data_IF_334005539792
#
_entry.id   IF_334005539792
#
_cell.length_a   1.000
_cell.length_b   1.000
_cell.length_c   1.000
_cell.angle_alpha   90.00
_cell.angle_beta   90.00
_cell.angle_gamma   90.00
#
_symmetry.space_group_name_H-M   'P 1'
#
loop_
_entity.id
_entity.type
_entity.pdbx_description
1 polymer ?
#
# COMPACT_ATOMS: atom_id res chain seq x y z
N UNK A 1 43.68 -34.96 38.77
CA UNK A 1 44.78 -34.25 37.58
C UNK A 1 43.11 -33.79 36.59
N UNK A 2 43.26 -32.96 36.39
CA UNK A 2 41.80 -32.59 35.44
C UNK A 2 42.19 -32.46 34.19
N UNK A 3 42.02 -32.82 33.07
CA UNK A 3 41.83 -32.50 31.60
C UNK A 3 40.79 -31.50 31.31
N UNK A 4 41.38 -30.18 30.33
CA UNK A 4 40.33 -29.39 30.10
C UNK A 4 39.22 -29.53 29.33
N UNK A 5 38.57 -28.66 28.80
CA UNK A 5 37.76 -28.64 27.82
C UNK A 5 38.24 -28.89 26.45
N UNK A 6 37.89 -29.61 25.14
CA UNK A 6 38.00 -30.11 24.25
C UNK A 6 37.68 -28.66 23.05
N UNK A 7 38.22 -28.23 23.09
CA UNK A 7 38.44 -26.73 22.03
C UNK A 7 37.86 -27.14 20.59
N UNK A 8 36.57 -26.84 19.94
CA UNK A 8 35.79 -27.50 19.01
C UNK A 8 36.40 -27.09 17.96
N UNK A 9 37.08 -27.43 16.96
CA UNK A 9 38.36 -26.76 16.11
C UNK A 9 36.98 -26.75 14.87
N UNK A 10 36.19 -25.42 14.35
CA UNK A 10 35.59 -25.68 13.28
C UNK A 10 36.52 -25.56 12.42
N UNK A 11 36.34 -26.41 11.49
CA UNK A 11 36.48 -27.13 10.08
C UNK A 11 36.51 -26.12 9.21
N UNK A 12 37.81 -25.51 7.99
CA UNK A 12 36.94 -24.69 7.01
C UNK A 12 35.78 -24.67 6.13
N UNK A 13 35.41 -26.28 5.98
CA UNK A 13 34.22 -26.69 5.36
C UNK A 13 33.27 -25.90 5.99
N UNK A 14 32.58 -26.28 7.20
CA UNK A 14 31.79 -25.84 8.28
C UNK A 14 31.69 -24.50 8.20
N UNK A 15 32.92 -23.33 8.15
CA UNK A 15 32.80 -22.07 7.90
C UNK A 15 32.28 -21.70 6.29
N UNK A 16 32.18 -22.54 5.65
CA UNK A 16 32.04 -22.00 4.21
C UNK A 16 30.47 -22.40 4.12
N UNK A 17 30.47 -23.84 4.81
CA UNK A 17 28.77 -24.01 4.52
C UNK A 17 27.75 -22.99 5.69
N UNK A 18 28.49 -22.27 6.81
CA UNK A 18 27.82 -21.09 7.53
C UNK A 18 27.76 -20.12 6.78
N UNK A 19 28.77 -19.93 5.48
CA UNK A 19 28.75 -18.61 5.11
C UNK A 19 27.49 -18.84 4.36
N UNK A 20 27.68 -19.49 3.22
CA UNK A 20 26.48 -20.35 2.14
C UNK A 20 24.96 -20.50 2.84
N UNK A 21 24.80 -20.87 4.13
CA UNK A 21 23.45 -20.73 4.60
C UNK A 21 22.90 -19.30 5.00
N UNK A 22 24.26 -18.49 5.72
CA UNK A 22 23.59 -17.07 6.21
C UNK A 22 23.94 -16.25 4.73
N UNK A 23 23.68 -16.19 3.54
CA UNK A 23 23.72 -16.11 2.35
C UNK A 23 22.63 -16.70 2.25
N UNK A 24 21.94 -17.40 2.03
CA UNK A 24 20.74 -18.15 1.84
C UNK A 24 19.62 -17.40 2.34
N UNK A 25 19.91 -17.30 3.76
CA UNK A 25 19.00 -17.49 4.49
C UNK A 25 18.97 -14.86 4.58
N UNK A 26 20.03 -14.70 4.52
CA UNK A 26 19.84 -13.75 3.81
C UNK A 26 18.80 -12.84 2.74
N UNK A 27 18.85 -13.60 1.57
CA UNK A 27 18.69 -13.79 0.33
C UNK A 27 17.05 -14.38 0.59
N UNK A 28 16.18 -14.60 1.41
CA UNK A 28 15.35 -15.12 2.23
C UNK A 28 14.44 -13.98 2.38
N UNK A 29 15.17 -13.36 3.45
CA UNK A 29 14.33 -12.29 4.09
C UNK A 29 14.39 -10.77 2.92
N UNK A 30 15.62 -10.95 2.18
CA UNK A 30 15.37 -9.62 1.07
C UNK A 30 14.20 -9.76 -0.01
N UNK A 31 14.00 -11.44 -0.01
CA UNK A 31 12.55 -11.83 -0.84
C UNK A 31 11.32 -11.34 -0.40
N UNK A 32 11.20 -12.14 1.29
CA UNK A 32 10.00 -11.79 2.12
C UNK A 32 10.11 -10.09 2.13
N UNK A 33 11.19 -9.42 2.19
CA UNK A 33 10.81 -7.78 2.08
C UNK A 33 10.01 -7.23 0.93
N UNK A 34 10.47 -7.77 -0.05
CA UNK A 34 10.10 -7.15 -1.57
C UNK A 34 9.02 -7.92 -1.39
N UNK A 35 8.23 -8.71 -1.39
CA UNK A 35 6.68 -8.90 -1.24
C UNK A 35 6.04 -8.55 -0.39
N UNK A 36 6.76 -7.95 1.00
CA UNK A 36 6.24 -7.33 1.71
C UNK A 36 6.07 -6.10 0.87
N UNK A 37 6.40 -5.47 0.68
CA UNK A 37 6.75 -3.84 0.02
C UNK A 37 5.72 -4.04 -1.16
N UNK A 38 5.75 -5.07 -1.84
CA UNK A 38 5.08 -5.33 -2.96
C UNK A 38 3.32 -5.47 -2.61
N UNK A 39 3.09 -5.68 -1.43
CA UNK A 39 1.72 -6.11 -0.57
C UNK A 39 1.31 -4.91 -0.10
N UNK A 40 2.05 -3.83 0.01
CA UNK A 40 1.99 -2.31 0.85
C UNK A 40 1.32 -1.57 -0.62
N UNK A 41 1.90 -2.27 -1.96
CA UNK A 41 1.31 -0.93 -2.68
C UNK A 41 -0.31 -0.58 -2.51
N UNK A 42 -0.17 0.66 -2.07
CA UNK A 42 -1.44 1.10 -1.93
C UNK A 42 -1.68 1.81 -3.40
N UNK A 43 -2.65 2.14 -3.74
CA UNK A 43 -3.31 3.08 -4.74
C UNK A 43 -2.88 4.46 -4.98
N UNK A 44 -2.15 4.39 -6.21
CA UNK A 44 -1.43 6.26 -6.21
C UNK A 44 -2.63 7.06 -6.15
N UNK A 45 -2.42 8.07 -5.63
CA UNK A 45 -3.27 9.34 -6.14
C UNK A 45 -3.59 9.67 -6.98
N UNK A 46 -3.15 9.44 -8.30
CA UNK A 46 -3.33 10.03 -9.79
C UNK A 46 -3.93 9.11 -10.48
N UNK A 47 -4.06 7.60 -9.85
CA UNK A 47 -5.15 6.97 -10.02
C UNK A 47 -6.38 6.89 -9.76
N UNK A 48 -6.37 7.25 -8.26
CA UNK A 48 -7.67 7.22 -7.73
C UNK A 48 -8.57 8.49 -8.31
N UNK A 49 -7.59 9.79 -8.68
CA UNK A 49 -8.32 11.01 -9.24
C UNK A 49 -9.06 10.36 -11.05
N UNK A 50 -8.05 10.01 -11.81
CA UNK A 50 -8.81 9.09 -12.55
C UNK A 50 -9.78 8.30 -12.54
N UNK A 51 -10.33 7.69 -11.39
CA UNK A 51 -11.25 6.60 -11.15
C UNK A 51 -12.38 6.95 -10.64
N UNK A 52 -12.38 8.20 -9.49
CA UNK A 52 -13.49 9.11 -9.59
C UNK A 52 -13.52 9.96 -10.51
N UNK A 53 -12.86 10.15 -11.65
CA UNK A 53 -13.20 10.84 -12.81
C UNK A 53 -13.16 12.85 -12.14
N UNK A 54 -12.21 13.08 -11.38
CA UNK A 54 -12.22 14.53 -10.96
C UNK A 54 -10.53 14.83 -11.17
N UNK A 55 -10.55 16.37 -10.94
CA UNK A 55 -9.07 17.05 -11.72
C UNK A 55 -8.58 17.21 -10.59
N UNK A 56 -7.12 17.09 -10.36
CA UNK A 56 -6.52 17.44 -9.04
C UNK A 56 -6.25 18.71 -8.50
N UNK A 57 -7.11 19.65 -9.52
CA UNK A 57 -7.38 21.42 -9.12
C UNK A 57 -8.59 21.03 -8.34
N UNK A 58 -9.42 20.40 -8.62
CA UNK A 58 -10.98 20.25 -7.38
C UNK A 58 -10.71 19.56 -6.67
N UNK A 59 -9.30 18.91 -6.27
CA UNK A 59 -9.40 18.00 -4.74
C UNK A 59 -8.70 19.24 -3.49
N UNK A 60 -8.27 20.02 -4.19
CA UNK A 60 -7.72 21.71 -3.30
C UNK A 60 -9.28 22.43 -2.93
N UNK A 61 -10.09 21.99 -3.34
CA UNK A 61 -11.08 23.15 -3.06
C UNK A 61 -11.69 22.66 -1.28
N UNK A 62 -12.59 24.25 -0.92
CA UNK A 62 -13.10 23.78 0.28
C UNK A 62 -14.45 22.57 0.40
N UNK A 63 -15.25 22.66 -1.24
CA UNK A 63 -16.09 21.65 -1.38
C UNK A 63 -15.33 20.30 -1.68
N UNK A 64 -14.49 20.23 -1.91
CA UNK A 64 -13.65 18.80 -2.29
C UNK A 64 -13.95 17.56 -1.99
N UNK A 65 -14.54 17.37 -0.86
CA UNK A 65 -15.04 16.07 -0.05
C UNK A 65 -16.18 15.92 -0.53
N UNK A 66 -16.97 16.91 -1.16
CA UNK A 66 -18.75 17.11 -1.35
C UNK A 66 -18.40 16.36 -2.78
N UNK A 67 -17.92 17.29 -4.11
CA UNK A 67 -17.48 16.51 -4.85
C UNK A 67 -17.30 14.80 -5.23
N UNK A 68 -16.24 14.50 -4.14
CA UNK A 68 -15.78 13.46 -4.24
C UNK A 68 -16.74 12.79 -3.97
N UNK A 69 -17.55 13.01 -2.97
CA UNK A 69 -18.88 11.96 -2.50
C UNK A 69 -19.87 12.25 -3.32
N UNK A 70 -19.63 12.90 -4.26
CA UNK A 70 -20.95 12.93 -5.47
C UNK A 70 -20.96 11.96 -6.25
N UNK A 71 -19.03 11.79 -6.76
CA UNK A 71 -18.43 11.36 -8.12
C UNK A 71 -18.41 9.63 -7.01
N UNK A 72 -18.10 9.11 -5.97
CA UNK A 72 -18.17 8.29 -5.75
C UNK A 72 -19.57 7.46 -5.42
N UNK A 73 -20.88 8.16 -5.28
CA UNK A 73 -22.14 7.69 -5.39
C UNK A 73 -22.42 7.27 -6.69
N UNK A 74 -21.91 8.00 -7.54
CA UNK A 74 -22.67 8.08 -8.78
C UNK A 74 -21.86 6.48 -9.73
N UNK A 75 -20.81 7.03 -9.28
CA UNK A 75 -19.85 5.32 -9.95
C UNK A 75 -20.53 4.17 -8.92
N UNK A 76 -20.42 4.06 -8.11
CA UNK A 76 -21.09 2.77 -6.93
C UNK A 76 -22.28 2.65 -7.47
N UNK A 77 -23.04 3.51 -7.70
CA UNK A 77 -24.63 3.49 -7.81
C UNK A 77 -24.90 2.68 -9.33
N UNK A 78 -23.40 3.35 -10.15
CA UNK A 78 -23.58 2.54 -11.93
C UNK A 78 -23.02 1.33 -11.63
N UNK A 79 -22.39 0.48 -10.90
CA UNK A 79 -21.57 -0.56 -10.26
C UNK A 79 -22.53 -1.55 -10.17
N UNK A 80 -23.51 -1.05 -9.48
CA UNK A 80 -24.66 -1.62 -8.70
C UNK A 80 -25.13 -2.87 -9.96
N UNK A 81 -25.58 -4.15 -9.18
CA UNK A 81 -26.27 -4.87 -9.71
C UNK A 81 -27.79 -4.44 -10.27
N UNK A 82 -28.17 -4.65 -11.52
CA UNK A 82 -29.23 -4.10 -11.45
C UNK A 82 -30.25 -5.53 -12.58
N UNK A 83 -30.01 -6.52 -12.53
CA UNK A 83 -30.45 -7.59 -13.06
C UNK A 83 -32.17 -7.54 -13.85
N UNK A 84 -32.09 -8.03 -14.99
CA UNK A 84 -31.25 -8.64 -16.13
C UNK A 84 -30.35 -8.07 -16.96
N UNK A 85 -30.31 -6.74 -16.98
CA UNK A 85 -29.37 -5.88 -17.56
C UNK A 85 -27.78 -5.77 -17.38
N UNK A 86 -27.97 -5.74 -15.75
CA UNK A 86 -26.45 -5.29 -15.87
C UNK A 86 -26.34 -6.46 -14.00
N UNK A 87 -25.64 -7.37 -14.37
CA UNK A 87 -25.25 -8.00 -12.93
C UNK A 87 -23.96 -7.41 -11.78
N UNK A 88 -24.00 -6.47 -12.02
CA UNK A 88 -22.96 -5.82 -11.34
C UNK A 88 -21.56 -5.86 -11.48
N UNK A 89 -20.61 -5.32 -10.94
CA UNK A 89 -19.07 -5.59 -10.97
C UNK A 89 -18.65 -5.35 -9.31
N UNK A 90 -18.67 -6.25 -8.72
CA UNK A 90 -17.69 -6.71 -6.99
C UNK A 90 -16.54 -5.95 -7.42
N UNK A 91 -15.44 -6.18 -8.60
CA UNK A 91 -14.55 -5.87 -8.33
C UNK A 91 -14.53 -4.25 -8.83
N UNK A 92 -15.44 -3.42 -9.75
CA UNK A 92 -15.09 -2.23 -10.16
C UNK A 92 -15.97 -1.04 -8.61
N UNK A 93 -16.63 -2.23 -8.09
CA UNK A 93 -17.29 -1.02 -7.02
C UNK A 93 -15.81 -1.12 -5.87
N UNK A 94 -15.17 -2.14 -5.74
CA UNK A 94 -13.92 -2.46 -4.35
C UNK A 94 -13.06 -1.45 -5.04
N UNK A 95 -12.93 -0.85 -6.40
CA UNK A 95 -11.52 -0.19 -6.98
C UNK A 95 -12.41 0.94 -6.64
N UNK A 96 -13.85 1.42 -6.91
CA UNK A 96 -13.98 2.93 -6.35
C UNK A 96 -14.01 2.95 -5.23
N UNK A 97 -14.63 2.38 -4.40
CA UNK A 97 -14.25 2.41 -3.08
C UNK A 97 -12.78 3.12 -2.35
N UNK A 98 -12.05 1.92 -2.81
CA UNK A 98 -10.44 2.31 -2.55
C UNK A 98 -10.07 3.71 -3.29
N UNK A 99 -10.23 3.90 -4.34
CA UNK A 99 -10.21 5.30 -4.89
C UNK A 99 -10.58 6.48 -3.91
N UNK A 100 -11.94 6.22 -3.46
CA UNK A 100 -12.48 7.45 -2.41
C UNK A 100 -11.94 7.48 -1.31
N UNK A 101 -11.26 6.25 -0.71
CA UNK A 101 -10.20 6.30 0.34
C UNK A 101 -8.97 7.00 0.33
N UNK A 102 -8.50 7.00 -0.60
CA UNK A 102 -7.14 7.34 -1.06
C UNK A 102 -7.40 8.98 -1.09
N UNK A 103 -8.54 9.67 -2.01
CA UNK A 103 -8.25 11.19 -2.28
C UNK A 103 -9.05 11.41 -0.86
N UNK A 104 -9.69 11.30 -0.32
CA UNK A 104 -10.17 11.85 1.27
C UNK A 104 -8.58 11.65 1.93
N UNK A 105 -7.83 10.92 2.10
CA UNK A 105 -6.53 10.65 2.67
C UNK A 105 -5.68 11.85 2.26
N UNK A 106 -5.75 11.99 0.66
CA UNK A 106 -4.49 12.89 0.59
C UNK A 106 -5.43 14.81 1.30
N UNK A 107 -6.61 14.89 1.01
CA UNK A 107 -7.30 15.99 1.38
C UNK A 107 -7.08 16.16 2.92
N UNK A 108 -6.69 15.19 3.57
CA UNK A 108 -6.83 15.14 5.09
C UNK A 108 -4.85 15.25 5.19
N UNK A 109 -4.29 14.76 4.59
CA UNK A 109 -2.50 15.21 4.29
C UNK A 109 -2.51 16.38 4.30
N UNK A 110 -3.17 17.36 3.48
CA UNK A 110 -3.15 18.47 2.87
C UNK A 110 -3.45 19.50 3.77
N UNK A 111 -4.37 19.20 4.49
CA UNK A 111 -4.86 20.50 5.34
C UNK A 111 -3.86 20.08 7.16
N UNK A 112 -3.60 19.13 7.04
CA UNK A 112 -2.23 19.17 8.25
C UNK A 112 -1.16 20.03 7.79
N UNK A 113 -0.75 19.56 6.43
CA UNK A 113 0.23 20.17 5.74
C UNK A 113 0.05 21.76 5.87
N UNK A 114 -1.12 22.57 5.71
CA UNK A 114 -1.45 23.65 5.67
C UNK A 114 -1.38 24.15 7.45
N UNK A 115 -1.78 23.21 8.06
CA UNK A 115 -2.48 23.79 9.33
C UNK A 115 -0.92 23.75 10.08
N UNK A 116 0.61 23.02 9.69
CA UNK A 116 1.73 22.99 10.11
C UNK A 116 2.55 24.39 9.79
N UNK A 117 2.27 25.20 8.61
CA UNK A 117 2.87 26.15 7.88
C UNK A 117 2.63 27.11 8.74
N UNK A 118 0.99 27.32 8.58
CA UNK A 118 0.33 28.50 9.97
C UNK A 118 0.79 28.87 11.26
N UNK A 119 1.73 27.33 11.80
CA UNK A 119 2.06 27.65 13.33
C UNK A 119 3.34 27.51 12.96
N UNK A 120 3.90 27.74 12.50
CA UNK A 120 5.55 28.19 12.44
C UNK A 120 6.07 29.94 11.83
#
# INVERSE_FOLDING_TARGET
MAVGPLARYHTPYERRRAVVSAYRDAAKQAAQAATMAAAKRKMPVEEAHKILGIDSAEIHNAEARDILAEHYKKLYDLNNPNPPDFYGSPYLQSRVEHAYKVALQEIQKGKKADAKVKST
#
